data_IF_251898176371
#
_entry.id   IF_251898176371
#
_cell.length_a   1.000
_cell.length_b   1.000
_cell.length_c   1.000
_cell.angle_alpha   90.00
_cell.angle_beta   90.00
_cell.angle_gamma   90.00
#
_symmetry.space_group_name_H-M   'P 1'
#
loop_
_entity.id
_entity.type
_entity.pdbx_description
1 polymer ?
#
# COMPACT_ATOMS: atom_id res chain seq x y z
N UNK A 1 8.89 4.77 -10.99
CA UNK A 1 6.97 4.69 -11.18
C UNK A 1 6.15 5.89 -10.75
N UNK A 2 4.92 6.02 -11.62
CA UNK A 2 4.75 7.37 -11.71
C UNK A 2 3.45 7.52 -10.43
N UNK A 3 3.26 8.66 -9.84
CA UNK A 3 2.23 9.09 -9.18
C UNK A 3 0.64 8.75 -9.84
N UNK A 4 0.47 8.55 -11.19
CA UNK A 4 -0.79 8.14 -11.30
C UNK A 4 -0.97 6.66 -11.38
N UNK A 5 0.10 6.06 -11.16
CA UNK A 5 0.28 4.33 -11.08
C UNK A 5 0.07 3.92 -9.67
N UNK A 6 0.45 4.81 -8.74
CA UNK A 6 -0.02 4.50 -7.49
C UNK A 6 -1.37 4.33 -7.20
N UNK A 7 -1.91 5.68 -7.52
CA UNK A 7 -3.24 5.84 -7.74
C UNK A 7 -4.18 4.54 -8.34
N UNK A 8 -4.13 4.34 -9.53
CA UNK A 8 -4.47 3.30 -10.34
C UNK A 8 -4.35 2.11 -9.64
N UNK A 9 -3.46 1.70 -8.97
CA UNK A 9 -3.39 0.42 -8.63
C UNK A 9 -3.66 0.13 -7.04
N UNK A 10 -3.94 1.29 -6.57
CA UNK A 10 -4.78 1.55 -5.64
C UNK A 10 -5.77 1.49 -5.56
N UNK A 11 -6.63 2.09 -6.93
CA UNK A 11 -7.84 2.19 -6.99
C UNK A 11 -8.64 0.91 -7.78
N UNK A 12 -8.08 0.32 -8.21
CA UNK A 12 -7.90 -1.09 -8.58
C UNK A 12 -8.16 -1.94 -7.75
N UNK A 13 -7.58 -2.27 -6.68
CA UNK A 13 -7.46 -2.98 -5.81
C UNK A 13 -8.31 -2.54 -4.60
N UNK A 14 -8.80 -1.63 -4.44
CA UNK A 14 -9.86 -1.15 -3.71
C UNK A 14 -11.59 -1.14 -4.58
N UNK A 15 -11.62 -1.19 -5.75
CA UNK A 15 -12.52 -1.58 -6.54
C UNK A 15 -12.82 -2.80 -6.42
N UNK A 16 -11.94 -3.50 -6.65
CA UNK A 16 -12.06 -5.04 -6.72
C UNK A 16 -12.20 -5.67 -5.51
N UNK A 17 -11.69 -5.01 -4.09
CA UNK A 17 -12.20 -5.79 -2.97
C UNK A 17 -13.93 -4.76 -2.24
N UNK A 18 -14.27 -3.64 -2.91
CA UNK A 18 -15.38 -3.51 -2.92
C UNK A 18 -16.60 -4.03 -3.38
N UNK A 19 -15.96 -5.14 -4.57
CA UNK A 19 -17.07 -5.40 -5.47
C UNK A 19 -16.43 -7.30 -5.28
N UNK A 20 -16.32 -7.80 -4.25
CA UNK A 20 -15.56 -9.15 -4.17
C UNK A 20 -16.72 -9.79 -4.01
N UNK A 21 -17.43 -9.49 -2.99
CA UNK A 21 -19.06 -10.03 -3.13
C UNK A 21 -19.49 -10.43 -4.35
N UNK A 22 -19.45 -9.64 -4.98
CA UNK A 22 -20.74 -9.61 -6.31
C UNK A 22 -20.21 -10.25 -7.61
N UNK A 23 -18.75 -10.48 -7.04
CA UNK A 23 -17.76 -11.31 -8.01
C UNK A 23 -18.30 -12.44 -8.36
N UNK A 24 -17.82 -12.98 -6.90
CA UNK A 24 -17.94 -14.27 -6.46
C UNK A 24 -19.72 -14.71 -6.65
N UNK A 25 -21.02 -14.03 -6.47
CA UNK A 25 -22.04 -14.29 -6.28
C UNK A 25 -22.19 -14.33 -8.19
N UNK A 26 -21.68 -13.60 -9.09
CA UNK A 26 -21.84 -13.68 -10.71
C UNK A 26 -20.98 -14.68 -11.01
N UNK A 27 -20.06 -15.45 -10.24
CA UNK A 27 -19.35 -16.47 -10.74
C UNK A 27 -19.90 -17.91 -10.36
N UNK A 28 -20.46 -17.60 -9.43
CA UNK A 28 -21.19 -18.62 -8.86
C UNK A 28 -22.72 -18.98 -9.79
N UNK A 29 -23.26 -18.06 -10.12
CA UNK A 29 -24.09 -18.50 -11.49
C UNK A 29 -23.84 -18.45 -12.72
N UNK A 30 -22.47 -17.95 -12.80
CA UNK A 30 -22.31 -18.24 -14.40
C UNK A 30 -21.56 -20.03 -14.03
N UNK A 31 -21.18 -20.40 -12.83
CA UNK A 31 -21.14 -21.94 -12.70
C UNK A 31 -21.66 -22.81 -12.76
N UNK A 32 -23.23 -22.24 -12.57
CA UNK A 32 -24.29 -23.26 -12.22
C UNK A 32 -24.57 -23.17 -13.84
N UNK A 33 -24.52 -22.52 -14.93
CA UNK A 33 -24.89 -23.25 -16.48
C UNK A 33 -24.23 -23.96 -17.04
N UNK A 34 -25.21 -24.35 -18.09
CA UNK A 34 -24.78 -25.45 -18.84
C UNK A 34 -23.46 -25.57 -19.70
N UNK A 35 -23.06 -26.57 -19.86
CA UNK A 35 -21.38 -26.62 -20.20
C UNK A 35 -21.42 -25.51 -21.76
N UNK A 36 -20.18 -24.73 -21.36
CA UNK A 36 -19.78 -24.02 -22.67
C UNK A 36 -18.67 -23.75 -22.15
N UNK A 37 -17.49 -23.20 -23.24
CA UNK A 37 -16.13 -22.78 -23.34
C UNK A 37 -15.96 -21.65 -21.64
N UNK A 38 -16.71 -21.00 -21.36
CA UNK A 38 -16.78 -19.84 -20.30
C UNK A 38 -17.36 -20.93 -19.43
N UNK A 39 -17.35 -21.81 -19.21
CA UNK A 39 -17.74 -22.90 -17.87
C UNK A 39 -16.33 -23.07 -17.46
N UNK A 40 -15.57 -23.23 -17.76
CA UNK A 40 -14.29 -24.09 -17.64
C UNK A 40 -13.08 -22.79 -17.21
N UNK A 41 -13.36 -21.36 -17.51
CA UNK A 41 -12.87 -19.96 -17.23
C UNK A 41 -13.62 -20.13 -16.19
N UNK A 42 -14.88 -19.97 -15.59
CA UNK A 42 -15.47 -19.14 -14.62
C UNK A 42 -15.19 -20.27 -13.27
N UNK A 43 -15.04 -21.26 -13.68
CA UNK A 43 -15.09 -22.12 -12.33
C UNK A 43 -13.22 -21.97 -12.13
N UNK A 44 -12.25 -21.98 -13.18
CA UNK A 44 -10.67 -21.48 -13.05
C UNK A 44 -10.66 -20.26 -11.72
N UNK A 45 -11.83 -18.97 -12.38
CA UNK A 45 -11.30 -17.87 -11.41
C UNK A 45 -12.15 -17.83 -10.07
N UNK A 46 -13.28 -18.68 -10.15
CA UNK A 46 -13.61 -19.15 -8.57
C UNK A 46 -13.24 -19.61 -7.71
N UNK A 47 -12.72 -20.46 -8.25
CA UNK A 47 -11.52 -21.60 -7.72
C UNK A 47 -10.34 -20.52 -7.40
N UNK A 48 -9.62 -19.63 -7.90
CA UNK A 48 -8.82 -18.73 -7.44
C UNK A 48 -8.58 -17.56 -6.47
N UNK A 49 -10.31 -17.02 -6.91
CA UNK A 49 -10.58 -15.83 -6.23
C UNK A 49 -11.03 -16.33 -4.19
N UNK A 50 -11.64 -17.28 -4.32
CA UNK A 50 -11.78 -17.91 -2.99
C UNK A 50 -10.81 -18.84 -2.27
N UNK A 51 -9.53 -18.79 -2.78
CA UNK A 51 -8.16 -19.51 -2.67
C UNK A 51 -7.86 -18.94 -1.66
N UNK A 52 -7.53 -18.95 -0.71
CA UNK A 52 -6.57 -18.48 1.08
C UNK A 52 -5.65 -17.55 0.41
N UNK A 53 -4.63 -18.02 -0.18
CA UNK A 53 -3.54 -17.01 -0.92
C UNK A 53 -4.13 -15.58 -1.47
N UNK A 54 -5.14 -15.95 -2.23
CA UNK A 54 -5.49 -14.82 -2.72
C UNK A 54 -6.52 -14.15 -1.73
N UNK A 55 -7.08 -14.16 -1.13
CA UNK A 55 -8.04 -13.69 0.18
C UNK A 55 -6.76 -12.63 0.62
N UNK A 56 -6.22 -13.19 1.50
CA UNK A 56 -4.94 -13.00 2.29
C UNK A 56 -4.62 -11.39 1.38
N UNK A 57 -4.09 -12.06 0.23
CA UNK A 57 -3.18 -11.22 -0.46
C UNK A 57 -3.82 -9.98 -0.96
N UNK A 58 -5.86 -9.93 -1.21
CA UNK A 58 -6.00 -8.80 -1.13
C UNK A 58 -6.26 -7.54 -0.52
N UNK A 59 -6.98 -8.55 1.24
CA UNK A 59 -7.19 -7.47 1.90
C UNK A 59 -5.91 -7.21 2.47
N UNK A 60 -4.21 -7.51 1.90
CA UNK A 60 -2.95 -6.86 2.86
C UNK A 60 -2.57 -5.94 2.01
N UNK A 61 -3.14 -5.62 0.22
CA UNK A 61 -2.81 -5.19 -0.32
C UNK A 61 -3.41 -4.05 -0.26
N UNK A 62 -5.06 -4.18 0.08
CA UNK A 62 -6.24 -3.04 0.28
C UNK A 62 -5.60 -2.57 1.61
N UNK A 63 -5.36 -2.78 2.74
CA UNK A 63 -4.89 -2.31 3.99
C UNK A 63 -3.29 -1.36 3.60
N UNK A 64 -2.46 -1.77 3.17
CA UNK A 64 -0.84 -1.50 2.91
C UNK A 64 -0.90 -0.63 1.91
N UNK A 65 -1.44 -0.61 0.56
CA UNK A 65 -1.63 0.77 -0.70
C UNK A 65 -2.67 1.94 -0.61
N UNK A 66 -3.10 1.78 0.87
CA UNK A 66 -3.83 3.00 1.20
C UNK A 66 -3.19 4.06 2.08
N UNK A 67 -1.74 3.69 2.45
CA UNK A 67 -0.67 4.66 2.07
C UNK A 67 -0.39 5.28 1.76
N UNK A 68 -0.39 4.46 0.30
CA UNK A 68 0.33 4.75 -1.02
C UNK A 68 -0.94 6.08 -1.51
N UNK A 69 -1.84 6.38 -1.22
CA UNK A 69 -2.80 7.26 -1.74
C UNK A 69 -2.89 8.58 -0.99
N UNK A 70 -2.55 8.11 0.33
CA UNK A 70 -2.29 9.18 1.31
C UNK A 70 -0.76 9.74 0.76
N UNK A 71 0.05 9.47 0.16
CA UNK A 71 1.45 10.02 0.31
C UNK A 71 0.55 10.88 -1.53
N UNK A 72 -0.10 10.01 -2.62
CA UNK A 72 -0.12 10.61 -4.04
C UNK A 72 -1.56 11.42 -3.79
N UNK A 73 -2.38 11.84 -2.87
CA UNK A 73 -2.73 12.75 -2.42
C UNK A 73 -1.70 14.35 -2.06
N UNK A 74 -1.58 13.94 -1.03
CA UNK A 74 -0.14 15.56 -0.42
C UNK A 74 0.62 15.79 -1.99
N UNK A 75 1.13 14.57 -2.83
CA UNK A 75 2.14 15.42 -4.01
C UNK A 75 1.35 15.99 -5.11
N UNK A 76 -0.13 15.32 -4.60
CA UNK A 76 -1.08 16.29 -5.92
C UNK A 76 -1.91 17.57 -5.86
N UNK A 77 -1.97 17.56 -4.34
CA UNK A 77 -2.23 19.29 -4.19
C UNK A 77 -1.44 20.12 -4.22
N UNK A 78 -1.89 21.32 -5.22
CA UNK A 78 -1.45 21.99 -5.20
C UNK A 78 -1.18 23.51 -4.20
N UNK A 79 -1.97 22.96 -3.17
CA UNK A 79 -2.08 23.70 -2.18
C UNK A 79 -1.34 23.82 -0.75
N UNK A 80 -0.92 22.41 -1.03
CA UNK A 80 0.28 21.75 -0.13
C UNK A 80 1.77 22.20 -0.14
N UNK A 81 2.39 22.87 0.80
CA UNK A 81 3.74 22.92 0.55
C UNK A 81 4.66 21.51 -0.03
N UNK A 82 5.56 21.77 -0.64
CA UNK A 82 6.24 21.27 -0.85
C UNK A 82 7.14 20.16 0.50
N UNK A 83 6.77 21.28 1.41
CA UNK A 83 8.05 20.95 2.65
C UNK A 83 7.00 20.08 3.12
N UNK A 84 5.61 20.45 3.40
CA UNK A 84 4.68 19.78 4.16
C UNK A 84 4.55 18.33 3.45
N UNK A 85 4.73 18.28 1.93
CA UNK A 85 4.51 16.89 1.48
C UNK A 85 5.81 16.13 2.07
N UNK A 86 6.81 16.49 2.20
CA UNK A 86 8.03 15.87 2.18
C UNK A 86 7.59 15.38 3.32
N UNK A 87 7.19 15.70 4.70
CA UNK A 87 7.15 15.50 6.14
C UNK A 87 6.35 14.62 6.12
N UNK A 88 4.83 14.89 5.54
CA UNK A 88 4.26 13.74 5.40
C UNK A 88 4.36 12.38 5.07
N UNK A 89 5.32 12.52 4.12
CA UNK A 89 6.23 11.15 3.54
C UNK A 89 6.98 10.61 4.37
N UNK A 90 7.40 11.27 5.40
CA UNK A 90 8.49 11.16 6.16
C UNK A 90 7.55 10.27 7.55
N UNK A 91 6.71 10.61 7.86
CA UNK A 91 5.27 10.36 8.41
C UNK A 91 5.25 8.57 8.16
N UNK A 92 4.86 8.61 6.79
CA UNK A 92 4.17 7.53 6.27
C UNK A 92 5.01 6.48 6.52
N UNK A 93 6.27 6.91 6.05
CA UNK A 93 7.27 6.02 5.92
C UNK A 93 7.54 5.64 7.50
N UNK A 94 7.61 6.68 8.78
CA UNK A 94 7.65 5.79 10.01
C UNK A 94 6.84 4.93 10.58
N UNK A 95 5.34 4.90 10.43
CA UNK A 95 4.21 4.33 10.53
C UNK A 95 4.82 3.07 9.70
N UNK A 96 4.79 2.80 8.76
CA UNK A 96 4.75 1.91 7.76
C UNK A 96 6.36 0.89 8.51
N UNK A 97 7.43 1.60 8.83
CA UNK A 97 8.59 0.77 10.18
C UNK A 97 8.09 1.19 11.30
N UNK A 98 7.06 1.24 11.93
CA UNK A 98 6.37 0.71 13.53
C UNK A 98 5.54 -0.63 13.07
N UNK A 99 4.51 -0.47 11.85
CA UNK A 99 3.94 -1.56 11.52
C UNK A 99 5.49 -2.77 11.39
N UNK A 100 6.30 -2.68 10.52
CA UNK A 100 6.81 -4.14 10.51
C UNK A 100 7.82 -3.81 12.07
N UNK A 101 7.83 -3.21 12.71
CA UNK A 101 8.63 -3.74 13.87
C UNK A 101 7.81 -4.73 14.83
N UNK A 102 6.17 -4.37 14.61
CA UNK A 102 5.36 -5.29 15.81
C UNK A 102 3.75 -5.49 14.33
N UNK A 103 4.35 -6.30 13.64
CA UNK A 103 3.51 -6.96 12.56
C UNK A 103 2.64 -7.02 13.03
N UNK A 104 2.09 -8.03 13.85
CA UNK A 104 1.53 -8.77 14.53
C UNK A 104 -0.40 -8.11 14.94
N UNK A 105 -0.30 -6.79 15.38
CA UNK A 105 -1.69 -5.92 15.58
C UNK A 105 -2.19 -5.58 14.03
N UNK A 106 -1.40 -5.51 12.91
CA UNK A 106 -2.03 -4.92 11.74
C UNK A 106 -2.34 -6.19 10.79
N UNK A 107 -1.34 -7.50 10.55
CA UNK A 107 -1.43 -8.17 10.33
C UNK A 107 -2.62 -9.21 11.00
N UNK A 108 -3.17 -9.64 12.43
CA UNK A 108 -3.98 -10.07 13.08
C UNK A 108 -5.41 -9.34 12.66
N UNK A 109 -5.56 -8.48 12.35
CA UNK A 109 -6.84 -7.46 11.66
C UNK A 109 -6.29 -8.24 10.25
N UNK A 110 -6.27 -8.22 9.49
CA UNK A 110 -5.92 -8.83 8.19
C UNK A 110 -6.57 -9.97 7.56
N UNK A 111 -6.08 -10.80 8.98
CA UNK A 111 -6.51 -12.00 9.37
C UNK A 111 -7.60 -12.23 9.48
N UNK A 112 -8.47 -11.59 10.43
CA UNK A 112 -9.64 -12.29 11.11
C UNK A 112 -10.67 -11.10 9.87
N UNK A 113 -10.72 -10.71 8.97
CA UNK A 113 -10.92 -9.89 7.77
C UNK A 113 -10.86 -10.99 6.91
N UNK A 114 -9.81 -11.93 6.54
CA UNK A 114 -9.55 -12.51 5.49
C UNK A 114 -10.40 -14.32 5.90
N UNK A 115 -10.50 -14.23 7.35
CA UNK A 115 -11.23 -15.68 7.37
C UNK A 115 -12.82 -15.07 7.48
N UNK A 116 -13.40 -14.10 8.02
CA UNK A 116 -15.05 -13.72 7.45
C UNK A 116 -15.06 -13.72 6.43
N UNK A 117 -14.32 -13.07 5.15
CA UNK A 117 -14.07 -13.02 3.99
C UNK A 117 -14.29 -14.78 3.72
N UNK A 118 -13.58 -15.71 3.49
CA UNK A 118 -13.35 -16.72 3.37
C UNK A 118 -14.87 -17.57 4.10
N UNK A 119 -15.29 -17.36 4.98
CA UNK A 119 -16.75 -17.65 5.62
C UNK A 119 -17.95 -17.57 4.68
N UNK A 120 -18.14 -16.13 4.16
CA UNK A 120 -19.45 -15.63 2.83
C UNK A 120 -18.97 -16.67 1.93
N UNK A 121 -18.06 -17.14 1.52
CA UNK A 121 -17.79 -18.27 0.21
C UNK A 121 -18.16 -19.44 0.35
N UNK A 122 -18.19 -20.10 2.03
CA UNK A 122 -18.29 -21.22 2.15
C UNK A 122 -16.98 -22.09 2.24
N UNK A 123 -15.88 -21.18 2.00
CA UNK A 123 -14.11 -21.43 2.13
C UNK A 123 -13.76 -21.35 3.41
N UNK A 124 -12.34 -21.60 3.85
CA UNK A 124 -11.46 -21.41 4.71
C UNK A 124 -9.70 -21.33 4.48
N UNK A 125 -9.55 -20.39 5.37
CA UNK A 125 -8.14 -20.24 5.49
C UNK A 125 -7.34 -20.96 5.99
N UNK A 126 -6.85 -22.61 4.40
CA UNK A 126 -5.86 -23.11 5.18
C UNK A 126 -4.60 -22.83 4.45
N UNK A 127 -3.59 -23.82 5.08
CA UNK A 127 -2.82 -23.75 4.73
C UNK A 127 -2.11 -24.29 3.33
N UNK A 128 -1.68 -23.52 2.02
CA UNK A 128 -1.30 -23.92 0.93
C UNK A 128 -0.32 -25.14 1.58
N UNK A 129 -0.45 -26.55 0.45
CA UNK A 129 0.18 -27.62 -0.03
C UNK A 129 1.69 -27.14 -0.73
N UNK A 130 2.33 -26.99 0.50
CA UNK A 130 3.97 -26.29 0.57
C UNK A 130 4.22 -28.17 -0.28
N UNK A 131 4.89 -27.90 -1.52
CA UNK A 131 5.63 -28.96 -2.53
C UNK A 131 7.06 -28.78 -2.14
N UNK A 132 7.76 -29.96 -1.90
CA UNK A 132 9.24 -29.84 -1.44
C UNK A 132 10.54 -29.37 -2.24
N UNK A 133 10.03 -28.53 -3.70
CA UNK A 133 10.62 -27.87 -4.46
C UNK A 133 10.48 -27.18 -5.12
N UNK A 134 10.16 -25.71 -4.31
CA UNK A 134 10.21 -24.59 -4.73
C UNK A 134 11.59 -23.95 -5.26
N UNK A 135 11.75 -23.77 -6.01
CA UNK A 135 12.54 -22.94 -6.69
C UNK A 135 12.89 -21.16 -6.78
N UNK A 136 11.61 -20.90 -6.73
CA UNK A 136 11.49 -19.69 -6.93
C UNK A 136 10.92 -18.72 -6.11
N UNK A 137 10.21 -19.33 -4.86
CA UNK A 137 10.60 -18.56 -3.85
C UNK A 137 11.00 -18.82 -2.32
N UNK A 138 11.36 -17.81 -1.60
CA UNK A 138 11.59 -18.27 -0.42
C UNK A 138 10.58 -18.58 0.53
N UNK A 139 10.04 -19.65 0.43
CA UNK A 139 8.90 -19.94 1.70
C UNK A 139 9.43 -20.26 2.74
N UNK A 140 9.14 -19.08 3.86
CA UNK A 140 9.47 -19.43 5.15
C UNK A 140 8.85 -20.74 5.98
N UNK A 141 9.48 -21.84 6.66
CA UNK A 141 8.65 -22.64 7.21
C UNK A 141 7.91 -21.96 7.92
N UNK A 142 6.50 -22.64 8.27
CA UNK A 142 5.54 -21.96 9.19
C UNK A 142 4.28 -23.08 9.65
N UNK A 143 4.26 -22.89 11.12
CA UNK A 143 3.55 -24.09 11.71
C UNK A 143 1.89 -24.26 10.95
N UNK A 144 1.20 -23.17 11.17
CA UNK A 144 -0.32 -22.92 10.52
C UNK A 144 -0.44 -21.65 9.79
N UNK A 145 -1.64 -21.86 9.00
CA UNK A 145 -1.65 -21.05 7.74
C UNK A 145 -1.44 -19.49 8.52
N UNK A 146 -1.53 -19.06 9.52
CA UNK A 146 -1.89 -17.53 9.98
C UNK A 146 -0.20 -17.19 10.66
N UNK A 147 0.75 -18.15 10.60
CA UNK A 147 1.59 -17.86 10.09
C UNK A 147 2.61 -17.58 9.01
N UNK A 148 2.41 -18.56 8.06
CA UNK A 148 2.50 -19.08 7.01
C UNK A 148 2.47 -17.84 6.09
N UNK A 149 1.19 -16.87 6.10
CA UNK A 149 0.67 -15.94 5.26
C UNK A 149 1.45 -14.37 6.04
N UNK A 150 1.53 -14.83 7.62
CA UNK A 150 2.44 -13.63 7.80
C UNK A 150 3.92 -13.29 7.19
N UNK A 151 4.23 -14.44 6.99
CA UNK A 151 5.98 -14.81 6.75
C UNK A 151 6.05 -14.73 5.29
N UNK A 152 5.13 -14.95 4.64
CA UNK A 152 5.15 -15.44 3.38
C UNK A 152 4.40 -14.48 2.22
N UNK A 153 3.59 -13.44 2.87
CA UNK A 153 2.89 -12.38 2.13
C UNK A 153 2.89 -11.16 2.74
N UNK A 154 2.11 -11.57 3.91
CA UNK A 154 1.92 -9.50 5.03
C UNK A 154 3.26 -9.17 4.55
N UNK A 155 4.50 -9.77 5.40
CA UNK A 155 6.00 -9.22 5.97
C UNK A 155 6.99 -9.04 4.51
N UNK A 156 6.61 -9.78 3.11
CA UNK A 156 7.43 -9.79 2.22
C UNK A 156 6.40 -8.01 1.31
N UNK A 157 5.10 -8.27 1.89
CA UNK A 157 4.05 -6.89 1.05
C UNK A 157 4.81 -5.39 1.49
N UNK A 158 4.77 -5.34 2.95
CA UNK A 158 5.13 -4.65 3.50
C UNK A 158 6.72 -3.85 3.50
N UNK A 159 7.60 -5.02 3.27
CA UNK A 159 9.03 -4.51 3.03
C UNK A 159 9.17 -4.14 1.57
N UNK A 160 8.27 -4.52 0.62
CA UNK A 160 8.63 -4.09 -0.70
C UNK A 160 7.71 -2.89 -0.94
N UNK A 161 7.01 -2.42 -0.20
CA UNK A 161 6.40 -0.92 0.01
C UNK A 161 7.25 0.02 0.85
N UNK A 162 7.64 -0.71 1.88
CA UNK A 162 8.49 0.25 2.20
C UNK A 162 9.57 1.37 1.51
N UNK A 163 10.34 -0.10 0.91
CA UNK A 163 11.69 0.01 -0.02
C UNK A 163 11.08 1.04 -1.38
N UNK A 164 10.15 0.75 -1.78
CA UNK A 164 9.33 1.41 -3.19
C UNK A 164 8.99 2.91 -2.69
N UNK A 165 8.58 3.20 -1.47
CA UNK A 165 8.25 4.72 -1.29
C UNK A 165 9.77 5.13 -0.38
N UNK A 166 10.86 4.53 0.06
CA UNK A 166 12.06 4.98 0.20
C UNK A 166 13.16 5.23 -1.28
N UNK A 167 13.08 4.29 -2.17
CA UNK A 167 13.91 4.42 -3.25
C UNK A 167 13.29 5.39 -4.14
N UNK A 168 12.19 5.84 -4.10
CA UNK A 168 11.24 6.91 -4.86
C UNK A 168 11.73 8.29 -3.94
N UNK A 169 11.67 8.33 -2.78
CA UNK A 169 11.47 9.69 -1.90
C UNK A 169 13.12 9.38 -1.43
N UNK A 170 13.97 9.18 -2.52
CA UNK A 170 15.45 9.30 -1.84
C UNK A 170 15.74 10.51 -1.69
N UNK A 171 17.10 10.56 -0.63
CA UNK A 171 17.73 11.56 -0.26
C UNK A 171 17.88 13.20 -1.63
N UNK A 172 18.10 12.28 -2.38
CA UNK A 172 18.25 13.65 -3.67
C UNK A 172 16.85 14.04 -4.12
N UNK A 173 15.88 13.81 -3.85
CA UNK A 173 14.44 13.66 -3.98
C UNK A 173 14.27 14.88 -2.98
N UNK A 174 14.63 14.06 -1.78
CA UNK A 174 14.12 15.13 -0.48
C UNK A 174 14.92 16.78 -0.50
N UNK A 175 16.62 16.20 -0.76
CA UNK A 175 16.85 17.78 -1.19
C UNK A 175 16.13 18.50 -2.37
N UNK A 176 15.87 17.56 -3.24
CA UNK A 176 15.41 19.03 -4.46
C UNK A 176 13.78 19.46 -4.11
N UNK A 177 13.51 19.08 -3.15
CA UNK A 177 12.28 19.54 -2.26
C UNK A 177 12.16 20.50 -1.29
N UNK A 178 13.45 20.53 -0.31
CA UNK A 178 13.96 21.41 -0.08
C UNK A 178 14.59 22.15 -0.59
N UNK A 179 15.23 22.36 -1.52
CA UNK A 179 15.73 23.46 -2.32
C UNK A 179 14.25 24.18 -3.26
N UNK A 180 13.32 23.92 -3.61
CA UNK A 180 12.13 24.22 -4.00
C UNK A 180 11.84 24.90 -3.07
N UNK A 181 11.41 25.00 -1.64
CA UNK A 181 11.55 26.18 -0.94
C UNK A 181 11.71 27.64 -1.21
N UNK A 182 13.04 27.47 -2.07
CA UNK A 182 13.78 28.95 -2.91
C UNK A 182 13.17 29.45 -3.46
N UNK A 183 12.54 28.51 -4.36
CA UNK A 183 11.46 29.67 -5.57
C UNK A 183 10.65 30.46 -5.60
N UNK A 184 10.98 31.49 -6.22
CA UNK A 184 9.99 32.57 -5.71
C UNK A 184 9.15 32.70 -5.63
N UNK A 185 8.28 31.79 -6.60
CA UNK A 185 6.93 31.33 -6.68
C UNK A 185 6.29 30.56 -5.17
N UNK A 186 7.03 30.51 -4.60
CA UNK A 186 6.84 29.39 -2.96
C UNK A 186 7.28 30.54 -2.08
N UNK A 187 7.85 31.79 -2.12
CA UNK A 187 8.65 32.26 -0.94
C UNK A 187 7.31 33.56 -0.54
N UNK A 188 7.13 33.83 0.60
CA UNK A 188 5.99 34.94 0.95
C UNK A 188 6.37 36.04 0.38
N UNK A 189 5.97 36.80 0.26
CA UNK A 189 5.79 37.88 -0.52
C UNK A 189 6.93 39.01 0.11
N UNK A 190 7.71 39.65 -0.63
CA UNK A 190 9.07 39.96 -0.05
C UNK A 190 8.89 41.27 1.33
N UNK A 191 7.41 42.11 1.03
CA UNK A 191 6.89 42.77 2.17
C UNK A 191 6.74 42.34 3.58
N UNK A 192 6.57 41.05 3.63
CA UNK A 192 6.09 40.17 4.69
C UNK A 192 7.29 40.07 5.18
N UNK A 193 8.49 39.66 4.80
CA UNK A 193 10.05 39.42 5.20
C UNK A 193 10.80 40.53 5.23
N UNK A 194 10.27 41.49 4.96
CA UNK A 194 11.10 42.63 5.80
C UNK A 194 11.16 42.82 7.19
N UNK A 195 10.11 42.46 8.15
CA UNK A 195 10.58 42.73 9.76
C UNK A 195 11.68 41.50 10.04
N UNK A 196 11.60 40.12 9.37
CA UNK A 196 12.58 39.59 9.32
C UNK A 196 13.86 39.75 9.15
N UNK A 197 14.40 40.04 7.90
CA UNK A 197 15.22 41.02 7.13
C UNK A 197 16.09 42.32 8.09
N UNK A 198 14.80 43.19 8.89
CA UNK A 198 15.55 43.81 9.68
C UNK A 198 15.85 43.18 10.70
N UNK A 199 15.15 42.38 11.42
CA UNK A 199 15.69 41.65 13.01
C UNK A 199 17.14 41.13 12.84
N UNK A 200 17.43 40.50 11.47
CA UNK A 200 18.32 39.54 10.92
C UNK A 200 20.18 40.74 10.60
N UNK A 201 19.57 42.06 10.17
CA UNK A 201 20.36 42.86 9.92
C UNK A 201 20.72 43.51 11.07
N UNK A 202 19.85 43.70 12.34
CA UNK A 202 20.37 44.27 13.58
C UNK A 202 21.12 43.06 14.34
N UNK A 203 21.03 41.03 13.99
CA UNK A 203 22.17 40.90 14.79
C UNK A 203 22.78 40.58 13.88
N UNK A 204 23.26 40.82 12.68
CA UNK A 204 24.92 40.50 12.04
C UNK A 204 25.59 41.29 12.48
N UNK A 205 26.96 40.72 13.12
CA UNK A 205 27.78 42.10 13.63
C UNK A 205 28.37 42.94 12.42
N UNK A 206 28.58 43.99 12.61
CA UNK A 206 29.27 44.96 11.56
C UNK A 206 30.63 44.49 11.15
N UNK A 207 30.82 43.57 9.75
CA UNK A 207 32.07 43.10 8.96
C UNK A 207 32.76 44.46 8.80
#
# INVERSE_FOLDING_TARGET
>A
MCPTRWNERYESVQTFYSLYESIIDLLDEVTAIRPSDSLALGINYHTALIGSGFIITLLTLNKLLSFTLIISKNVKDKSIDLMHCKDAIEDIVFILNEIRKDPDVEYDDIFEGAIELAQYTDSRIDMPRITKRQVHRNNVPAKDAKEHFKLNCFIPILYYLITSITDRFSDHVKQALTISSLIPAYLKPFNELIPSLQLYHDVLPDG
#
